data_IF_917347195357
#
_entry.id   IF_917347195357
#
_cell.length_a   1.000
_cell.length_b   1.000
_cell.length_c   1.000
_cell.angle_alpha   90.00
_cell.angle_beta   90.00
_cell.angle_gamma   90.00
#
_symmetry.space_group_name_H-M   'P 1'
#
loop_
_entity.id
_entity.type
_entity.pdbx_description
1 polymer ?
#
# COMPACT_ATOMS: atom_id res chain seq x y z
N UNK A 1 -2.31 14.07 2.29
CA UNK A 1 -2.97 15.41 3.75
C UNK A 1 -3.05 17.07 2.56
N UNK A 2 -3.75 17.95 3.37
CA UNK A 2 -4.17 19.12 2.84
C UNK A 2 -3.35 19.50 1.78
N UNK A 3 -2.10 19.48 1.68
CA UNK A 3 -1.53 19.85 0.84
C UNK A 3 -0.96 19.66 -0.20
N UNK A 4 -1.75 18.02 -0.75
CA UNK A 4 -1.89 17.13 -1.25
C UNK A 4 -0.57 16.15 -1.57
N UNK A 5 -0.02 15.87 -0.38
CA UNK A 5 1.05 14.96 -0.45
C UNK A 5 0.75 13.95 0.13
N UNK A 6 1.36 12.64 -0.41
CA UNK A 6 0.71 11.08 0.35
C UNK A 6 1.12 10.33 1.30
N UNK A 7 0.29 10.17 1.75
CA UNK A 7 0.53 9.48 3.51
C UNK A 7 0.58 8.21 3.48
N UNK A 8 1.48 7.17 3.65
CA UNK A 8 1.12 5.79 4.03
C UNK A 8 0.63 5.82 5.46
N UNK A 9 -0.73 4.73 5.08
CA UNK A 9 -1.38 4.40 6.32
C UNK A 9 -1.69 2.95 6.23
N UNK A 10 -2.81 2.49 7.60
CA UNK A 10 -2.43 0.95 7.59
C UNK A 10 -1.68 0.25 7.86
N UNK A 11 -0.67 0.12 8.90
CA UNK A 11 0.25 -0.63 9.17
C UNK A 11 -0.52 -2.36 10.20
N UNK A 12 -1.92 -2.48 9.68
CA UNK A 12 -2.54 -3.65 10.25
C UNK A 12 -1.60 -4.87 9.28
N UNK A 13 -0.73 -4.74 8.39
CA UNK A 13 -0.48 -6.30 7.08
C UNK A 13 0.88 -6.43 7.44
N UNK A 14 1.22 -4.99 8.21
CA UNK A 14 3.30 -5.08 8.22
C UNK A 14 3.53 -5.82 8.68
N UNK A 15 4.64 -6.56 7.84
CA UNK A 15 5.94 -7.64 8.52
C UNK A 15 7.14 -6.37 9.03
N UNK A 16 7.50 -6.62 10.61
CA UNK A 16 8.28 -5.91 11.18
C UNK A 16 9.96 -6.85 11.06
N UNK A 17 10.46 -6.10 10.85
CA UNK A 17 12.28 -6.86 10.99
C UNK A 17 12.89 -7.41 9.81
N UNK A 18 11.69 -7.13 8.91
CA UNK A 18 12.45 -7.77 7.01
C UNK A 18 13.69 -7.04 6.57
N UNK A 19 14.33 -7.52 6.99
CA UNK A 19 16.17 -6.66 6.79
C UNK A 19 16.87 -7.64 5.87
N UNK A 20 17.76 -7.26 4.77
CA UNK A 20 18.35 -8.39 3.70
C UNK A 20 17.65 -9.55 3.33
N UNK A 21 17.94 -10.33 3.12
CA UNK A 21 17.41 -11.69 3.00
C UNK A 21 16.09 -11.97 4.01
N UNK A 22 15.92 -11.33 4.80
CA UNK A 22 14.67 -12.14 5.65
C UNK A 22 13.31 -12.62 4.97
N UNK A 23 12.84 -13.69 4.95
CA UNK A 23 11.72 -14.12 4.09
C UNK A 23 10.62 -14.05 5.59
N UNK A 24 9.32 -14.09 4.84
CA UNK A 24 8.24 -14.49 5.66
C UNK A 24 7.48 -15.71 4.63
N UNK A 25 6.41 -15.88 4.82
CA UNK A 25 5.00 -16.61 4.19
C UNK A 25 3.68 -16.41 4.22
N UNK A 26 3.27 -15.23 5.27
CA UNK A 26 2.68 -15.13 5.42
C UNK A 26 1.83 -14.32 4.29
N UNK A 27 0.08 -15.25 3.78
CA UNK A 27 -0.97 -14.56 2.39
C UNK A 27 -1.50 -13.43 3.50
N UNK A 28 -1.49 -12.62 2.84
CA UNK A 28 -2.25 -11.31 2.79
C UNK A 28 -1.87 -10.12 2.13
N UNK A 29 -3.64 -10.04 1.91
CA UNK A 29 -3.08 -8.23 1.13
C UNK A 29 -4.56 -8.15 0.02
N UNK A 30 -4.46 -7.21 -0.78
CA UNK A 30 -5.92 -7.22 -1.64
C UNK A 30 -5.20 -8.11 -3.07
N UNK A 31 -6.60 -8.97 -3.66
CA UNK A 31 -5.86 -9.70 -4.84
C UNK A 31 -5.15 -9.04 -5.77
N UNK A 32 -5.54 -7.80 -6.27
CA UNK A 32 -5.26 -7.37 -7.35
C UNK A 32 -3.76 -7.16 -7.24
N UNK A 33 -2.98 -6.95 -5.98
CA UNK A 33 -1.40 -6.19 -5.47
C UNK A 33 -0.61 -7.43 -4.84
N UNK A 34 -1.26 -8.61 -4.56
CA UNK A 34 -0.26 -10.02 -4.47
C UNK A 34 0.23 -10.18 -5.56
N UNK A 35 2.11 -10.48 -4.99
CA UNK A 35 3.09 -10.69 -5.82
C UNK A 35 2.86 -12.49 -6.22
N UNK A 36 3.04 -12.83 -7.30
CA UNK A 36 3.09 -13.94 -8.17
C UNK A 36 4.25 -15.33 -6.78
N UNK A 37 4.85 -14.97 -6.18
CA UNK A 37 5.78 -15.35 -5.14
C UNK A 37 4.81 -16.17 -3.89
N UNK A 38 3.81 -14.97 -3.76
CA UNK A 38 2.89 -14.98 -2.42
C UNK A 38 1.66 -15.87 -2.65
N UNK A 39 1.73 -15.94 -4.24
CA UNK A 39 0.48 -16.76 -4.80
C UNK A 39 1.13 -18.15 -4.96
N UNK A 40 1.79 -18.69 -5.11
CA UNK A 40 3.21 -19.84 -4.92
C UNK A 40 3.59 -20.25 -3.93
N UNK A 41 2.97 -19.71 -2.80
CA UNK A 41 3.18 -19.91 -1.25
C UNK A 41 4.77 -20.34 -1.42
N UNK A 42 5.97 -19.47 -1.96
CA UNK A 42 7.29 -19.51 -2.17
C UNK A 42 7.17 -18.29 -0.43
N UNK A 43 8.63 -18.34 0.08
CA UNK A 43 8.84 -17.29 0.99
C UNK A 43 9.59 -16.39 0.23
N UNK A 44 8.99 -15.12 0.63
CA UNK A 44 9.29 -14.07 -0.17
C UNK A 44 10.07 -12.69 0.80
N UNK A 45 10.26 -11.94 0.47
CA UNK A 45 10.97 -10.71 1.30
C UNK A 45 10.07 -9.09 0.52
N UNK A 46 10.97 -8.30 0.98
CA UNK A 46 10.11 -7.30 0.71
C UNK A 46 9.92 -6.79 -0.47
N UNK A 47 10.87 -7.01 -2.14
CA UNK A 47 10.52 -7.50 -3.19
C UNK A 47 9.14 -7.58 -3.37
N UNK A 48 8.03 -8.30 -2.38
CA UNK A 48 6.69 -7.67 -2.78
C UNK A 48 6.01 -6.19 -3.01
N UNK A 49 6.59 -5.76 -1.84
CA UNK A 49 6.23 -4.58 -2.00
C UNK A 49 6.59 -3.50 -3.50
N UNK A 50 7.46 -3.71 -4.12
CA UNK A 50 7.85 -3.35 -5.50
C UNK A 50 7.13 -3.78 -6.48
N UNK A 51 6.58 -5.07 -6.36
CA UNK A 51 5.64 -5.55 -7.43
C UNK A 51 4.22 -5.14 -7.07
N UNK A 52 3.24 -4.52 -5.59
CA UNK A 52 2.25 -3.82 -6.14
C UNK A 52 2.53 -2.57 -5.70
N UNK A 53 4.05 -1.82 -5.80
CA UNK A 53 4.14 -0.31 -6.06
C UNK A 53 4.15 -0.33 -7.98
N UNK A 54 4.19 -1.67 -8.47
CA UNK A 54 4.35 -1.64 -10.14
C UNK A 54 3.05 -1.39 -10.10
N UNK A 55 2.29 -2.74 -9.91
CA UNK A 55 0.75 -2.77 -9.83
C UNK A 55 0.05 -1.16 -9.52
N UNK A 56 0.52 -0.51 -8.62
CA UNK A 56 -0.45 0.50 -8.09
C UNK A 56 0.02 1.97 -9.71
N UNK A 57 1.50 1.64 -10.15
CA UNK A 57 1.80 2.66 -11.10
C UNK A 57 1.09 2.23 -12.21
N UNK A 58 0.90 1.12 -12.70
CA UNK A 58 0.32 1.07 -13.80
C UNK A 58 -1.28 1.31 -13.70
N UNK A 59 -1.66 1.20 -12.26
CA UNK A 59 -4.12 1.41 -12.41
C UNK A 59 -3.60 2.92 -12.24
N UNK A 60 -2.71 3.36 -11.75
CA UNK A 60 -2.77 5.52 -11.96
C UNK A 60 -3.07 5.70 -13.33
N UNK A 61 -2.20 5.20 -14.43
CA UNK A 61 -2.05 5.71 -15.17
C UNK A 61 -3.15 4.80 -16.89
N UNK A 62 -4.26 3.66 -15.83
CA UNK A 62 -4.80 3.14 -16.63
C UNK A 62 -6.36 3.63 -16.07
N UNK A 63 -6.25 3.36 -15.25
CA UNK A 63 -7.49 3.04 -14.15
C UNK A 63 -7.56 2.09 -13.45
N UNK A 64 -7.24 1.11 -13.72
CA UNK A 64 -7.31 -0.52 -13.49
C UNK A 64 -6.06 -1.26 -13.36
N UNK A 65 -6.04 -2.40 -12.73
CA UNK A 65 -4.62 -3.33 -12.57
C UNK A 65 -4.98 -3.95 -13.73
N UNK A 66 -3.20 -3.89 -13.86
CA UNK A 66 -2.81 -5.06 -15.20
C UNK A 66 -3.54 -6.14 -15.33
N UNK A 67 -3.77 -7.10 -13.94
CA UNK A 67 -4.65 -8.46 -14.25
C UNK A 67 -6.04 -8.51 -13.49
N UNK A 68 -6.39 -7.74 -13.98
CA UNK A 68 -8.09 -7.94 -13.46
C UNK A 68 -9.23 -9.00 -14.24
N UNK A 69 -9.80 -9.59 -13.21
CA UNK A 69 -10.67 -10.21 -13.69
C UNK A 69 -11.76 -10.89 -12.25
N UNK A 70 -12.90 -11.00 -12.44
CA UNK A 70 -13.96 -10.75 -11.62
C UNK A 70 -13.57 -12.31 -10.77
N UNK A 71 -13.31 -12.95 -11.37
CA UNK A 71 -13.01 -14.18 -10.67
C UNK A 71 -11.77 -14.45 -10.57
N UNK A 72 -11.65 -14.01 -9.13
CA UNK A 72 -10.13 -14.36 -8.20
C UNK A 72 -8.91 -15.37 -8.91
N UNK A 73 -9.76 -16.63 -8.71
CA UNK A 73 -9.15 -17.82 -9.11
C UNK A 73 -8.18 -17.50 -10.49
N UNK A 74 -8.70 -16.91 -11.73
CA UNK A 74 -8.64 -16.38 -12.64
C UNK A 74 -7.66 -15.30 -12.87
N UNK A 75 -7.82 -14.27 -12.09
CA UNK A 75 -6.34 -13.12 -11.74
C UNK A 75 -5.48 -13.74 -10.96
N UNK A 76 -5.48 -14.80 -10.30
CA UNK A 76 -4.51 -15.37 -9.30
C UNK A 76 -3.63 -15.95 -10.66
N UNK A 77 -4.26 -16.73 -11.61
CA UNK A 77 -3.63 -17.43 -12.64
C UNK A 77 -3.11 -16.38 -13.55
N UNK A 78 -3.66 -15.08 -14.29
CA UNK A 78 -3.14 -14.39 -14.75
C UNK A 78 -2.01 -13.62 -13.96
N UNK A 79 -1.80 -13.33 -12.74
CA UNK A 79 -0.72 -12.60 -12.29
C UNK A 79 0.18 -14.18 -12.34
N UNK A 80 0.45 -14.87 -11.55
CA UNK A 80 1.44 -15.59 -12.36
C UNK A 80 1.77 -16.42 -14.02
N UNK A 81 1.13 -15.95 -14.39
CA UNK A 81 1.14 -16.51 -15.84
C UNK A 81 1.51 -15.55 -16.87
N UNK A 82 1.07 -14.68 -16.90
CA UNK A 82 0.45 -13.53 -18.16
C UNK A 82 1.36 -12.45 -18.08
N UNK A 83 2.14 -12.04 -18.99
CA UNK A 83 2.80 -10.82 -19.39
C UNK A 83 1.02 -9.63 -19.30
N UNK A 84 2.20 -7.96 -18.94
CA UNK A 84 1.31 -7.07 -18.80
C UNK A 84 1.16 -6.76 -19.95
N UNK A 85 -0.46 -6.26 -20.72
CA UNK A 85 -0.75 -5.91 -21.72
C UNK A 85 -0.76 -4.32 -21.48
N UNK A 86 -0.26 -3.64 -22.16
CA UNK A 86 -0.24 -2.36 -22.04
C UNK A 86 -0.55 -1.42 -23.04
N UNK A 87 -1.72 -0.78 -23.02
CA UNK A 87 -2.08 0.41 -24.14
C UNK A 87 -1.70 1.35 -24.69
N UNK A 88 -1.58 1.30 -25.66
CA UNK A 88 -0.69 1.36 -26.87
C UNK A 88 -0.38 3.76 -26.41
N UNK A 89 -1.34 3.88 -25.50
CA UNK A 89 -0.92 5.29 -25.45
C UNK A 89 -0.06 5.72 -23.67
N UNK A 90 0.91 4.40 -23.26
CA UNK A 90 1.63 4.59 -21.97
C UNK A 90 2.93 4.85 -22.62
N UNK A 91 3.47 5.69 -22.32
CA UNK A 91 4.65 6.10 -22.66
C UNK A 91 5.58 4.75 -22.42
N UNK A 92 6.83 4.67 -23.28
CA UNK A 92 8.06 3.60 -23.67
C UNK A 92 8.72 3.67 -21.85
N UNK A 93 8.65 4.74 -21.67
CA UNK A 93 9.37 4.81 -20.35
C UNK A 93 8.53 4.26 -19.22
N UNK A 94 7.51 4.16 -18.91
CA UNK A 94 6.99 4.24 -18.01
C UNK A 94 6.21 2.58 -18.21
N UNK A 95 6.33 2.29 -19.40
CA UNK A 95 6.53 0.71 -19.83
C UNK A 95 7.54 0.08 -19.41
N UNK A 96 8.95 0.29 -19.37
CA UNK A 96 9.78 0.27 -19.04
C UNK A 96 10.00 0.01 -17.41
N UNK A 97 9.48 0.70 -16.50
CA UNK A 97 9.67 0.64 -15.68
C UNK A 97 8.52 0.00 -14.66
N UNK A 98 7.54 0.14 -15.39
CA UNK A 98 6.00 -1.14 -14.94
C UNK A 98 6.93 -2.74 -15.01
N UNK A 99 7.51 -2.83 -16.12
CA UNK A 99 8.04 -4.46 -16.57
C UNK A 99 8.98 -4.55 -16.09
N UNK A 100 9.48 -3.76 -15.34
CA UNK A 100 10.75 -4.15 -14.09
C UNK A 100 10.14 -4.44 -13.16
N UNK A 101 8.93 -3.45 -12.83
CA UNK A 101 8.62 -4.02 -11.15
C UNK A 101 7.64 -4.89 -10.98
N UNK A 102 7.28 -5.31 -12.29
CA UNK A 102 6.22 -6.68 -12.77
C UNK A 102 7.28 -7.93 -13.06
N UNK A 103 8.23 -7.68 -12.71
CA UNK A 103 9.13 -8.61 -12.79
C UNK A 103 8.63 -9.83 -12.08
N UNK A 104 7.97 -11.38 -13.07
CA UNK A 104 7.65 -12.19 -11.72
C UNK A 104 8.53 -12.66 -10.91
N UNK A 105 9.72 -12.80 -11.75
CA UNK A 105 11.05 -13.81 -10.65
C UNK A 105 11.27 -12.23 -9.93
N UNK A 106 11.26 -12.82 -8.31
CA UNK A 106 11.84 -11.52 -7.13
C UNK A 106 12.94 -10.86 -7.78
N UNK A 107 14.14 -12.37 -7.85
CA UNK A 107 15.08 -12.08 -7.71
C UNK A 107 15.73 -10.90 -8.65
N UNK A 108 15.15 -11.14 -9.95
CA UNK A 108 15.37 -9.84 -10.96
C UNK A 108 14.23 -8.75 -10.99
N UNK A 109 13.86 -8.77 -9.66
CA UNK A 109 12.52 -7.66 -10.09
C UNK A 109 13.03 -6.24 -9.62
N UNK A 110 13.47 -4.85 -10.06
CA UNK A 110 13.78 -3.71 -9.96
C UNK A 110 13.36 -3.78 -8.31
N UNK A 111 14.13 -3.23 -7.58
CA UNK A 111 14.36 -2.79 -6.46
C UNK A 111 14.48 -3.71 -5.19
N UNK A 112 15.11 -5.09 -6.21
CA UNK A 112 15.26 -6.23 -5.12
C UNK A 112 17.13 -6.41 -4.59
N UNK A 113 17.61 -5.57 -5.55
CA UNK A 113 18.67 -5.64 -5.24
C UNK A 113 19.36 -4.54 -3.71
N UNK A 114 20.73 -5.27 -3.73
CA UNK A 114 21.03 -4.27 -2.25
C UNK A 114 20.75 -2.76 -2.32
N UNK A 115 20.49 -1.92 -3.85
CA UNK A 115 20.48 -0.53 -3.59
C UNK A 115 19.23 -0.43 -3.41
N UNK A 116 18.12 -1.08 -3.03
CA UNK A 116 16.70 -0.86 -2.97
C UNK A 116 16.19 -0.15 -3.68
N UNK A 117 15.46 0.81 -2.79
CA UNK A 117 14.35 2.13 -3.33
C UNK A 117 15.44 2.80 -4.85
N UNK A 118 17.33 2.99 -4.49
CA UNK A 118 17.86 4.12 -4.89
C UNK A 118 17.99 3.36 -6.35
N UNK A 119 17.54 1.97 -6.56
CA UNK A 119 17.40 1.50 -8.37
C UNK A 119 16.32 2.15 -8.92
N UNK A 120 15.01 2.04 -8.11
CA UNK A 120 14.39 2.86 -8.85
C UNK A 120 14.33 3.96 -8.76
N UNK A 121 14.47 4.99 -7.93
CA UNK A 121 14.83 6.36 -8.12
C UNK A 121 15.62 7.03 -9.19
N UNK A 122 16.65 5.87 -9.65
CA UNK A 122 17.47 6.26 -10.68
C UNK A 122 17.13 6.10 -12.55
N UNK A 123 15.84 5.44 -12.11
CA UNK A 123 15.18 4.90 -13.41
C UNK A 123 14.73 6.54 -14.05
N UNK A 124 14.84 6.06 -15.71
CA UNK A 124 14.47 7.51 -16.25
C UNK A 124 13.24 7.74 -16.26
N UNK A 125 12.13 7.26 -15.63
CA UNK A 125 10.84 7.73 -15.58
C UNK A 125 10.69 8.94 -14.56
N UNK A 126 11.75 8.23 -13.57
CA UNK A 126 12.01 10.07 -12.96
C UNK A 126 13.08 10.93 -12.90
N UNK A 127 13.35 11.26 -14.01
CA UNK A 127 14.84 11.91 -14.22
C UNK A 127 14.71 12.96 -14.71
N UNK A 128 13.21 13.58 -14.67
CA UNK A 128 12.61 14.92 -14.02
C UNK A 128 12.24 15.74 -12.63
N UNK A 129 12.83 14.44 -12.07
CA UNK A 129 12.19 15.18 -9.89
C UNK A 129 13.25 15.17 -10.02
N UNK A 130 13.22 16.00 -8.91
CA UNK A 130 14.44 16.69 -7.76
C UNK A 130 13.91 15.72 -6.42
N UNK A 131 14.68 14.84 -6.06
CA UNK A 131 14.12 14.29 -4.61
C UNK A 131 14.21 14.75 -3.31
N UNK A 132 15.49 15.66 -3.40
CA UNK A 132 15.61 16.49 -2.49
C UNK A 132 14.29 17.74 -2.23
N UNK A 133 14.23 18.13 -3.42
CA UNK A 133 12.51 19.01 -3.38
C UNK A 133 11.38 18.30 -2.94
N UNK A 134 11.43 17.35 -3.85
CA UNK A 134 10.55 16.44 -2.86
C UNK A 134 10.31 15.47 -1.41
N UNK A 135 11.59 15.34 -0.71
CA UNK A 135 11.60 14.98 0.58
C UNK A 135 11.27 16.57 1.36
N UNK A 136 11.97 17.33 0.99
CA UNK A 136 11.70 19.16 1.37
C UNK A 136 10.40 19.66 1.54
N UNK A 137 9.60 18.98 0.30
CA UNK A 137 8.35 19.63 0.18
C UNK A 137 8.19 21.07 -0.63
N UNK A 138 9.54 21.34 -1.10
CA UNK A 138 9.25 22.28 -1.88
C UNK A 138 8.61 21.85 -3.47
N UNK A 139 8.38 20.90 -3.99
CA UNK A 139 7.34 21.14 -5.55
C UNK A 139 6.14 21.06 -4.87
N UNK A 140 5.37 21.34 -4.99
CA UNK A 140 4.14 22.07 -4.85
C UNK A 140 3.29 20.49 -5.88
N UNK A 141 2.41 19.66 -4.69
CA UNK A 141 2.02 18.71 -5.86
C UNK A 141 0.72 19.54 -6.84
N UNK A 142 0.82 18.25 -7.94
CA UNK A 142 -0.27 19.09 -9.06
C UNK A 142 -1.78 19.22 -8.59
N UNK A 143 -2.12 18.29 -7.97
CA UNK A 143 -3.64 18.02 -7.14
C UNK A 143 -3.68 18.43 -5.62
N UNK A 144 -4.32 18.90 -5.30
CA UNK A 144 -4.70 19.14 -3.50
C UNK A 144 -6.08 18.77 -3.18
N UNK A 145 -6.28 18.13 -2.41
CA UNK A 145 -7.95 18.43 -1.96
C UNK A 145 -8.61 19.54 -1.71
N UNK A 146 -9.51 19.69 -1.93
CA UNK A 146 -10.86 20.93 -1.47
C UNK A 146 -11.22 20.56 -0.11
N UNK A 147 -10.85 21.21 0.85
CA UNK A 147 -11.00 21.20 1.88
C UNK A 147 -11.83 22.53 2.30
N UNK A 148 -12.83 22.35 2.94
CA UNK A 148 -13.36 23.99 3.34
C UNK A 148 -12.92 24.19 4.84
N UNK A 149 -12.67 23.19 5.80
CA UNK A 149 -12.37 23.14 7.63
C UNK A 149 -11.71 22.30 7.46
N UNK A 150 -11.39 21.70 9.12
CA UNK A 150 -10.81 21.06 9.46
C UNK A 150 -11.61 19.94 9.99
N UNK A 151 -12.87 20.00 9.82
CA UNK A 151 -13.77 18.59 9.78
C UNK A 151 -14.59 18.12 8.92
N UNK A 152 -14.24 18.48 7.38
CA UNK A 152 -14.52 18.26 6.29
C UNK A 152 -14.37 17.25 6.00
N UNK A 153 -15.94 16.41 5.82
CA UNK A 153 -16.11 15.23 5.44
C UNK A 153 -16.02 14.73 3.86
N UNK A 154 -15.65 15.95 2.96
CA UNK A 154 -16.12 16.03 1.64
C UNK A 154 -15.29 14.88 0.98
N UNK A 155 -13.86 14.76 1.17
CA UNK A 155 -13.68 13.79 0.45
C UNK A 155 -13.89 12.01 0.79
N UNK A 156 -14.53 12.02 1.36
CA UNK A 156 -15.09 10.70 1.71
C UNK A 156 -16.50 9.92 1.29
N UNK A 157 -16.14 8.93 1.05
CA UNK A 157 -17.87 8.78 0.73
C UNK A 157 -18.89 8.59 2.05
N UNK A 158 -19.89 9.24 1.21
CA UNK A 158 -21.34 9.41 2.04
C UNK A 158 -22.02 8.46 2.49
N UNK A 159 -21.89 7.19 2.65
CA UNK A 159 -21.99 5.60 2.92
C UNK A 159 -21.27 5.68 4.49
N UNK A 160 -20.55 6.31 4.77
CA UNK A 160 -19.55 6.31 6.05
C UNK A 160 -19.61 7.46 6.56
N UNK A 161 -20.07 8.84 5.87
CA UNK A 161 -19.90 9.78 6.00
C UNK A 161 -21.65 10.19 6.64
N UNK A 162 -22.33 9.14 6.75
CA UNK A 162 -23.69 9.55 6.70
C UNK A 162 -23.97 8.06 7.88
N UNK A 163 -23.26 7.58 8.44
CA UNK A 163 -23.34 7.15 9.38
C UNK A 163 -23.75 7.96 10.76
N UNK A 164 -24.38 7.12 11.64
CA UNK A 164 -24.59 7.92 13.14
C UNK A 164 -23.58 7.25 13.90
N UNK A 165 -22.92 8.11 14.05
CA UNK A 165 -21.98 8.01 15.29
C UNK A 165 -22.09 7.83 17.01
N UNK A 166 -22.66 6.07 16.77
CA UNK A 166 -22.59 5.25 17.94
C UNK A 166 -21.68 4.65 18.26
N UNK A 167 -21.27 4.42 19.47
CA UNK A 167 -20.54 3.69 20.35
C UNK A 167 -20.91 1.89 20.36
N UNK A 168 -19.99 1.21 19.05
CA UNK A 168 -20.84 0.32 19.33
C UNK A 168 -21.05 -0.42 20.66
N UNK A 169 -21.77 -1.58 20.97
CA UNK A 169 -21.92 -2.35 21.95
C UNK A 169 -21.13 -3.59 22.42
N UNK A 170 -19.96 -3.06 23.25
CA UNK A 170 -19.03 -4.27 23.34
C UNK A 170 -20.10 -5.19 24.39
N UNK A 171 -20.44 -6.50 24.15
CA UNK A 171 -20.67 -7.83 25.20
C UNK A 171 -19.21 -7.80 25.59
N UNK A 172 -19.73 -7.64 27.13
CA UNK A 172 -18.23 -7.74 28.19
C UNK A 172 -17.62 -9.07 28.35
N UNK A 173 -18.61 -9.71 27.74
CA UNK A 173 -18.50 -11.33 27.81
C UNK A 173 -17.53 -12.10 26.68
N UNK A 174 -16.71 -11.15 25.89
CA UNK A 174 -16.48 -11.60 24.74
C UNK A 174 -14.54 -11.18 25.05
N UNK A 175 -14.27 -9.98 25.68
CA UNK A 175 -12.70 -10.38 26.18
C UNK A 175 -12.61 -10.76 27.58
N UNK A 176 -12.51 -12.30 27.66
CA UNK A 176 -12.11 -12.67 29.07
C UNK A 176 -11.10 -12.69 29.80
N UNK A 177 -10.78 -12.67 31.31
CA UNK A 177 -9.55 -11.90 31.80
C UNK A 177 -8.67 -12.45 31.56
N UNK A 178 -7.98 -13.36 30.50
CA UNK A 178 -6.70 -13.36 30.47
C UNK A 178 -6.64 -12.66 29.06
N UNK A 179 -6.89 -12.51 28.39
CA UNK A 179 -7.06 -11.40 26.82
C UNK A 179 -7.03 -9.99 27.14
N UNK A 180 -7.84 -9.53 28.61
CA UNK A 180 -8.11 -8.25 29.48
C UNK A 180 -6.66 -8.00 30.09
N UNK A 181 -5.99 -8.74 30.23
CA UNK A 181 -4.56 -9.14 31.27
C UNK A 181 -3.62 -8.45 29.85
N UNK A 182 -3.41 -8.90 28.75
CA UNK A 182 -2.48 -8.45 27.87
C UNK A 182 -2.61 -7.30 27.31
N UNK A 183 -4.12 -6.20 27.94
CA UNK A 183 -4.28 -4.53 27.91
C UNK A 183 -3.24 -4.34 29.05
N UNK A 184 -3.15 -4.82 30.36
CA UNK A 184 -2.46 -3.94 31.39
C UNK A 184 -1.02 -3.46 30.82
N UNK A 185 -1.54 -2.05 31.52
CA UNK A 185 -0.78 -0.76 31.43
C UNK A 185 -0.79 0.05 29.94
N UNK A 186 -2.14 -0.60 28.74
CA UNK A 186 -2.70 0.48 28.24
C UNK A 186 -3.92 1.31 28.39
N UNK A 187 -3.31 1.88 28.69
CA UNK A 187 -4.16 3.72 29.44
C UNK A 187 -4.11 4.71 28.57
N UNK A 188 -5.40 5.48 28.21
CA UNK A 188 -5.32 6.42 27.54
C UNK A 188 -5.73 7.47 28.59
N UNK A 189 -5.34 8.46 28.88
CA UNK A 189 -5.35 9.75 29.45
C UNK A 189 -6.64 10.87 28.74
N UNK A 190 -7.59 11.14 28.96
CA UNK A 190 -7.79 12.13 27.92
C UNK A 190 -7.87 13.32 28.52
N UNK A 191 -8.33 13.93 27.61
CA UNK A 191 -7.75 16.25 27.56
C UNK A 191 -8.11 16.32 29.19
N UNK A 192 -9.22 15.68 29.92
CA UNK A 192 -9.36 16.10 31.27
C UNK A 192 -8.78 15.40 32.37
N UNK A 193 -7.80 14.55 32.04
CA UNK A 193 -6.85 13.64 33.42
C UNK A 193 -7.80 13.02 33.60
N UNK A 194 -8.89 12.24 33.41
CA UNK A 194 -9.87 11.15 33.22
C UNK A 194 -9.38 9.96 32.90
N UNK A 195 -8.80 8.69 33.44
CA UNK A 195 -8.37 7.60 33.17
C UNK A 195 -9.41 6.80 32.36
N UNK A 196 -9.44 6.28 31.49
CA UNK A 196 -10.74 5.61 30.66
C UNK A 196 -10.04 4.41 30.63
N UNK A 197 -10.64 3.46 31.90
CA UNK A 197 -10.53 1.73 31.90
C UNK A 197 -11.27 1.30 30.76
#
# INVERSE_FOLDING_TARGET
DRDGYLKITDFGLVKQNMKGNSTTQTFCGTPEYIAPEMLQQNPYTKSVDWWSFGILVFEMLTGLPPFYDDNVNKMYRMIVTQDVDFPAYISPVAKDLISKLLTKDPEHRLGNGPSDYEEIKAHPFFNNLNWDDVINKTIKPEWQPEIKNDTDTGNFDPEFTNENAVVSFEDASIIDQHTQAEFTGFTCVGDNGTILG
#
